data_IF_166638019140
#
_entry.id   IF_166638019140
#
_cell.length_a   1.000
_cell.length_b   1.000
_cell.length_c   1.000
_cell.angle_alpha   90.00
_cell.angle_beta   90.00
_cell.angle_gamma   90.00
#
_symmetry.space_group_name_H-M   'P 1'
#
loop_
_entity.id
_entity.type
_entity.pdbx_description
1 polymer ?
#
# COMPACT_ATOMS: atom_id res chain seq x y z
N UNK A 1 -25.47 -24.00 1.22
CA UNK A 1 -24.48 -22.64 1.49
C UNK A 1 -23.90 -23.57 2.71
N UNK A 2 -23.32 -24.01 3.20
CA UNK A 2 -23.07 -24.86 4.77
C UNK A 2 -22.27 -23.17 5.52
N UNK A 3 -22.82 -22.89 6.65
CA UNK A 3 -21.90 -21.61 7.64
C UNK A 3 -20.87 -22.68 8.21
N UNK A 4 -20.05 -21.38 8.25
CA UNK A 4 -18.50 -21.77 8.87
C UNK A 4 -18.74 -21.81 10.27
N UNK A 5 -18.36 -23.28 11.14
CA UNK A 5 -18.63 -23.00 12.54
C UNK A 5 -16.90 -22.97 12.77
N UNK A 6 -16.95 -21.66 13.52
CA UNK A 6 -15.79 -21.20 14.01
C UNK A 6 -15.54 -21.41 15.02
N UNK A 7 -16.15 -22.70 15.92
CA UNK A 7 -15.86 -23.25 16.80
C UNK A 7 -15.46 -24.67 16.89
N UNK A 8 -15.21 -24.89 15.40
CA UNK A 8 -14.87 -26.38 14.66
C UNK A 8 -14.19 -26.40 13.39
N UNK A 9 -13.35 -25.49 13.79
CA UNK A 9 -12.31 -25.28 12.41
C UNK A 9 -10.75 -25.88 12.43
N UNK A 10 -10.67 -26.82 11.14
CA UNK A 10 -9.64 -27.52 11.09
C UNK A 10 -8.09 -27.02 11.30
N UNK A 11 -7.57 -27.61 11.91
CA UNK A 11 -6.49 -27.41 12.23
C UNK A 11 -5.00 -27.80 11.58
N UNK A 12 -3.87 -27.12 11.03
CA UNK A 12 -2.59 -27.71 10.53
C UNK A 12 -2.01 -27.67 10.98
N UNK A 13 -0.70 -28.51 11.31
CA UNK A 13 0.15 -28.55 11.70
C UNK A 13 1.65 -28.10 11.22
N UNK A 14 2.61 -27.25 11.41
CA UNK A 14 3.50 -26.75 10.45
C UNK A 14 4.72 -26.64 11.27
N UNK A 15 5.77 -26.77 11.00
CA UNK A 15 7.29 -26.75 11.71
C UNK A 15 7.05 -27.02 13.88
N UNK A 16 6.28 -28.10 13.60
CA UNK A 16 5.54 -28.17 15.35
C UNK A 16 4.82 -27.53 15.96
N UNK A 17 3.81 -26.31 14.91
CA UNK A 17 3.25 -25.18 15.45
C UNK A 17 1.82 -25.78 15.35
N UNK A 18 1.04 -25.45 15.94
CA UNK A 18 -0.42 -25.81 15.36
C UNK A 18 -1.10 -24.58 15.14
N UNK A 19 -2.05 -24.37 13.54
CA UNK A 19 -3.03 -23.59 13.54
C UNK A 19 -3.99 -23.89 12.76
N UNK A 20 -5.05 -22.79 12.91
CA UNK A 20 -6.10 -23.13 12.50
C UNK A 20 -6.63 -22.52 11.63
N UNK A 21 -7.02 -23.02 10.28
CA UNK A 21 -7.30 -22.74 8.57
C UNK A 21 -8.87 -22.73 8.79
N UNK A 22 -8.76 -21.30 7.74
CA UNK A 22 -10.08 -21.07 8.22
C UNK A 22 -11.07 -20.67 6.58
N UNK A 23 -10.24 -21.42 4.95
CA UNK A 23 -10.72 -21.47 4.31
C UNK A 23 -10.13 -22.54 3.55
N UNK A 24 -11.91 -23.28 2.32
CA UNK A 24 -11.24 -24.01 1.72
C UNK A 24 -10.41 -23.34 0.32
N UNK A 25 -9.05 -23.18 0.76
CA UNK A 25 -8.53 -22.14 -0.65
C UNK A 25 -7.92 -23.80 -1.33
N UNK A 26 -8.63 -23.85 -2.77
CA UNK A 26 -7.63 -24.88 -2.91
C UNK A 26 -6.16 -25.03 -3.16
N UNK A 27 -5.25 -25.97 -2.48
CA UNK A 27 -4.22 -26.06 -3.07
C UNK A 27 -3.75 -26.04 -4.41
N UNK A 28 -2.96 -24.80 -4.80
CA UNK A 28 -2.29 -24.77 -6.17
C UNK A 28 -1.47 -25.61 -6.11
N UNK A 29 -2.11 -26.93 -6.46
CA UNK A 29 -1.33 -28.42 -6.99
C UNK A 29 -0.97 -27.87 -9.01
N UNK A 30 0.58 -28.17 -9.19
CA UNK A 30 1.34 -28.44 -10.36
C UNK A 30 2.28 -27.59 -10.50
N UNK A 31 3.05 -27.64 -10.26
CA UNK A 31 4.03 -26.88 -10.53
C UNK A 31 4.67 -27.07 -12.10
N UNK A 32 4.64 -25.58 -12.53
CA UNK A 32 4.88 -25.62 -14.48
C UNK A 32 6.37 -25.19 -14.44
N UNK A 33 7.57 -25.59 -14.56
CA UNK A 33 8.97 -25.18 -15.36
C UNK A 33 8.29 -25.24 -16.60
N UNK A 34 8.93 -24.11 -16.95
CA UNK A 34 9.41 -23.98 -18.80
C UNK A 34 9.91 -22.37 -18.70
N UNK A 35 11.70 -23.04 -18.97
CA UNK A 35 11.82 -21.51 -19.10
C UNK A 35 11.64 -22.04 -20.79
N UNK A 36 12.08 -20.69 -21.71
CA UNK A 36 11.64 -20.86 -23.40
C UNK A 36 10.15 -20.76 -23.64
N UNK A 37 9.99 -19.04 -23.94
CA UNK A 37 9.80 -18.25 -24.64
C UNK A 37 9.30 -16.80 -24.86
N UNK A 38 10.41 -15.99 -24.36
CA UNK A 38 10.23 -14.92 -24.46
C UNK A 38 11.00 -14.34 -26.02
N UNK A 39 11.70 -15.27 -26.45
CA UNK A 39 11.73 -14.39 -27.59
C UNK A 39 11.61 -14.10 -29.23
N UNK A 40 10.32 -14.17 -29.30
CA UNK A 40 9.36 -14.05 -30.44
C UNK A 40 8.20 -12.84 -30.28
N UNK A 41 8.13 -12.31 -29.42
CA UNK A 41 7.81 -11.10 -29.76
C UNK A 41 8.03 -9.50 -30.12
N UNK A 42 9.39 -9.74 -30.28
CA UNK A 42 10.42 -8.42 -30.87
C UNK A 42 10.43 -8.55 -32.55
N UNK A 43 9.48 -8.34 -32.86
CA UNK A 43 9.50 -7.99 -34.55
C UNK A 43 9.77 -6.40 -34.29
N UNK A 44 10.99 -5.53 -34.90
CA UNK A 44 10.90 -4.50 -35.17
C UNK A 44 9.90 -4.23 -36.04
N UNK A 45 8.90 -4.02 -36.28
CA UNK A 45 8.12 -3.28 -36.91
C UNK A 45 8.63 -2.06 -36.97
N UNK A 46 8.70 -1.26 -37.92
CA UNK A 46 9.36 -0.20 -38.31
C UNK A 46 8.71 1.10 -38.81
N UNK A 47 7.53 1.36 -37.77
CA UNK A 47 6.88 2.56 -37.60
C UNK A 47 6.48 2.55 -35.95
N UNK A 48 7.50 2.92 -34.65
CA UNK A 48 7.21 2.92 -33.85
C UNK A 48 6.93 4.60 -33.77
N UNK A 49 6.37 5.06 -33.64
CA UNK A 49 5.68 6.43 -33.13
C UNK A 49 5.22 5.86 -31.83
N UNK A 50 5.64 6.27 -30.99
CA UNK A 50 5.18 5.87 -29.48
C UNK A 50 4.41 7.02 -29.66
N UNK A 51 2.89 6.95 -29.54
CA UNK A 51 1.74 7.84 -29.31
C UNK A 51 2.13 8.68 -28.06
N UNK A 52 2.52 9.50 -27.68
CA UNK A 52 2.74 10.37 -26.20
C UNK A 52 1.26 10.36 -25.89
N UNK A 53 1.15 9.86 -25.26
CA UNK A 53 -0.31 9.57 -23.95
C UNK A 53 -0.30 10.96 -23.15
N UNK A 54 0.80 11.57 -23.54
CA UNK A 54 0.52 12.80 -22.72
C UNK A 54 0.40 12.66 -21.14
N UNK A 55 0.56 12.01 -20.90
CA UNK A 55 0.94 11.74 -19.24
C UNK A 55 2.00 12.14 -18.33
N UNK A 56 3.02 12.12 -19.68
CA UNK A 56 4.42 12.95 -19.16
C UNK A 56 4.87 14.29 -19.25
N UNK A 57 4.25 15.24 -18.35
CA UNK A 57 4.71 16.43 -17.79
C UNK A 57 6.18 16.70 -18.37
N UNK A 58 6.55 17.44 -19.33
CA UNK A 58 7.95 17.68 -19.52
C UNK A 58 8.18 18.93 -19.74
N UNK A 59 9.05 19.75 -19.24
CA UNK A 59 9.15 21.11 -18.96
C UNK A 59 10.71 21.31 -19.55
N UNK A 60 10.20 22.04 -20.52
CA UNK A 60 11.67 22.78 -20.89
C UNK A 60 12.78 24.05 -20.38
N UNK A 61 13.47 24.05 -19.88
CA UNK A 61 14.51 24.67 -19.25
C UNK A 61 15.89 24.85 -19.26
N UNK A 62 16.19 26.19 -19.64
CA UNK A 62 17.24 26.60 -20.19
C UNK A 62 17.81 25.56 -21.30
N UNK A 63 17.48 25.34 -22.40
CA UNK A 63 17.66 24.74 -23.13
C UNK A 63 18.02 23.52 -22.90
N UNK A 64 17.40 22.25 -22.19
CA UNK A 64 17.37 21.02 -21.63
C UNK A 64 15.45 21.03 -21.07
N UNK A 65 15.53 19.07 -21.25
CA UNK A 65 14.35 19.14 -21.11
C UNK A 65 13.97 18.37 -20.09
N UNK A 66 13.35 18.59 -19.05
CA UNK A 66 13.39 17.68 -17.51
C UNK A 66 12.01 17.89 -17.05
N UNK A 67 11.78 16.42 -16.30
CA UNK A 67 10.70 15.73 -15.58
C UNK A 67 10.86 15.36 -14.22
N UNK A 68 9.94 15.51 -13.62
CA UNK A 68 9.76 14.91 -11.98
C UNK A 68 8.48 13.77 -11.70
N UNK A 69 9.26 13.16 -10.81
CA UNK A 69 8.63 12.15 -10.66
C UNK A 69 8.43 11.93 -9.23
N UNK A 70 7.39 12.19 -8.71
CA UNK A 70 7.18 11.82 -6.89
C UNK A 70 7.22 10.80 -6.31
N UNK A 71 7.69 10.32 -5.41
CA UNK A 71 8.33 9.45 -5.68
C UNK A 71 8.73 9.25 -3.92
N UNK A 72 8.34 8.41 -2.85
CA UNK A 72 8.77 7.99 -1.79
C UNK A 72 9.94 7.76 -1.65
N UNK A 73 11.21 8.29 -0.28
CA UNK A 73 12.23 8.24 -0.48
C UNK A 73 12.80 6.73 0.23
N UNK A 74 11.86 5.82 0.48
CA UNK A 74 11.82 4.29 0.58
C UNK A 74 12.00 3.56 -0.79
N UNK A 75 12.03 4.25 -1.91
CA UNK A 75 12.14 3.10 -3.48
C UNK A 75 13.44 4.07 -4.06
N UNK A 76 14.00 4.96 -3.36
CA UNK A 76 15.24 5.57 -3.64
C UNK A 76 16.19 4.72 -4.02
N UNK A 77 16.41 3.62 -3.08
CA UNK A 77 17.30 2.28 -2.88
C UNK A 77 17.08 1.59 -4.56
N UNK A 78 15.69 1.56 -4.88
CA UNK A 78 15.73 0.63 -5.97
C UNK A 78 15.86 1.55 -7.06
N UNK A 79 16.11 2.21 -7.30
CA UNK A 79 16.24 3.48 -8.44
C UNK A 79 17.88 3.78 -8.51
N UNK A 80 18.14 4.02 -7.11
CA UNK A 80 19.83 4.25 -6.91
C UNK A 80 20.33 2.52 -7.60
N UNK A 81 20.20 1.85 -6.83
CA UNK A 81 20.65 0.18 -7.25
C UNK A 81 21.87 0.19 -6.21
N UNK A 82 22.38 -1.52 -6.49
CA UNK A 82 23.68 -1.61 -5.61
C UNK A 82 24.87 -0.65 -6.11
N UNK A 83 25.49 -0.47 -5.17
CA UNK A 83 26.72 0.65 -5.30
C UNK A 83 26.32 1.75 -6.04
N UNK A 84 24.75 2.09 -6.75
CA UNK A 84 24.66 2.88 -7.99
C UNK A 84 24.77 2.45 -9.27
N UNK A 85 24.78 0.64 -9.58
CA UNK A 85 24.91 0.14 -11.05
C UNK A 85 23.40 0.48 -11.60
N UNK A 86 22.33 0.69 -10.69
CA UNK A 86 20.79 0.66 -11.75
C UNK A 86 20.93 2.00 -12.05
N UNK A 87 21.27 3.00 -10.81
CA UNK A 87 20.87 4.56 -12.14
C UNK A 87 22.18 5.01 -12.84
N UNK A 88 23.62 4.52 -12.71
CA UNK A 88 24.46 4.36 -13.78
C UNK A 88 23.82 4.09 -15.32
N UNK A 89 23.16 2.40 -15.28
CA UNK A 89 22.75 2.37 -16.39
C UNK A 89 21.29 2.57 -16.56
N UNK A 90 20.83 3.22 -16.02
CA UNK A 90 19.87 4.57 -16.76
C UNK A 90 20.33 5.47 -17.66
N UNK A 91 21.50 6.25 -17.19
CA UNK A 91 21.82 7.39 -17.56
C UNK A 91 22.51 6.96 -18.74
N UNK A 92 23.41 6.08 -18.68
CA UNK A 92 24.41 5.67 -19.95
C UNK A 92 23.53 4.88 -20.75
N UNK A 93 22.42 4.16 -20.94
CA UNK A 93 21.35 3.63 -21.13
C UNK A 93 20.31 4.83 -22.41
N UNK A 94 20.30 5.80 -21.45
CA UNK A 94 19.20 7.09 -21.89
C UNK A 94 19.88 8.19 -22.53
N UNK A 95 21.21 8.15 -21.92
CA UNK A 95 21.51 9.69 -21.94
C UNK A 95 20.83 10.93 -21.04
N UNK A 96 20.36 11.01 -20.42
CA UNK A 96 19.70 11.27 -19.30
C UNK A 96 20.37 11.56 -18.21
N UNK A 97 20.16 12.78 -17.09
CA UNK A 97 21.06 12.47 -15.84
C UNK A 97 19.55 12.43 -14.97
N UNK A 98 19.85 11.68 -14.18
CA UNK A 98 18.80 11.29 -12.86
C UNK A 98 19.26 11.95 -11.93
N UNK A 99 18.51 12.58 -11.29
CA UNK A 99 18.81 13.51 -9.65
C UNK A 99 18.05 13.14 -8.64
N UNK A 100 18.37 12.62 -7.77
CA UNK A 100 17.87 11.76 -6.41
C UNK A 100 18.12 13.09 -5.41
N UNK A 101 17.47 13.61 -4.62
CA UNK A 101 17.74 14.49 -3.57
C UNK A 101 17.89 13.58 -2.48
N UNK A 102 19.28 14.38 -2.24
CA UNK A 102 19.97 14.04 -0.73
C UNK A 102 18.83 13.88 0.55
N UNK A 103 19.03 12.57 1.21
CA UNK A 103 18.12 12.66 2.28
C UNK A 103 18.89 13.45 3.52
N UNK A 104 18.43 14.27 3.49
CA UNK A 104 18.83 14.85 5.22
C UNK A 104 17.90 14.45 5.77
N UNK A 105 18.74 13.70 7.17
CA UNK A 105 17.83 13.41 8.35
C UNK A 105 17.63 14.31 8.80
N UNK A 106 16.94 14.82 8.41
CA UNK A 106 16.48 16.50 8.98
C UNK A 106 15.54 16.08 10.40
N UNK A 107 14.43 14.91 9.26
CA UNK A 107 12.84 14.82 9.93
C UNK A 107 13.34 13.65 11.36
N UNK A 108 14.13 13.61 11.42
CA UNK A 108 14.30 12.44 12.78
C UNK A 108 14.75 13.14 14.22
N UNK A 109 14.65 14.10 13.91
CA UNK A 109 14.62 14.62 16.12
C UNK A 109 13.16 15.54 16.20
N UNK A 110 12.27 14.74 16.38
CA UNK A 110 11.61 14.45 17.53
C UNK A 110 11.15 13.30 17.92
N UNK A 111 10.57 12.92 19.09
CA UNK A 111 10.40 11.42 19.62
C UNK A 111 9.22 10.53 18.78
N UNK A 112 9.74 9.59 19.04
CA UNK A 112 7.85 8.69 18.90
C UNK A 112 6.59 9.43 20.21
N UNK A 113 5.98 10.33 19.35
CA UNK A 113 4.22 10.50 19.51
C UNK A 113 4.06 9.24 19.16
N UNK A 114 3.54 8.14 19.74
CA UNK A 114 2.76 7.01 19.86
C UNK A 114 1.29 7.44 18.71
N UNK A 115 1.53 6.48 17.74
CA UNK A 115 -0.35 6.90 16.96
C UNK A 115 0.02 7.70 15.89
N UNK A 116 0.74 8.11 15.39
CA UNK A 116 0.97 8.46 13.45
C UNK A 116 2.56 8.41 13.03
N UNK A 117 3.15 6.97 12.86
CA UNK A 117 4.11 6.38 11.47
C UNK A 117 3.90 6.36 10.29
N UNK A 118 3.87 7.58 9.36
CA UNK A 118 3.74 7.25 8.29
C UNK A 118 4.47 8.96 7.68
N UNK A 119 5.41 9.23 8.39
CA UNK A 119 6.62 10.01 7.77
C UNK A 119 6.91 10.14 6.30
N UNK A 120 6.31 9.72 5.66
CA UNK A 120 6.77 9.58 4.20
C UNK A 120 6.87 11.11 3.69
N UNK A 121 8.40 10.97 3.35
CA UNK A 121 8.21 12.71 3.17
C UNK A 121 8.35 12.49 1.38
N UNK A 122 7.03 13.45 1.15
CA UNK A 122 7.17 13.53 0.03
C UNK A 122 8.76 14.06 -1.12
N UNK A 123 9.00 13.51 -1.87
CA UNK A 123 9.99 13.91 -2.40
C UNK A 123 10.13 13.32 -4.23
N UNK A 124 10.82 14.34 -5.06
CA UNK A 124 10.73 14.64 -6.29
C UNK A 124 12.32 14.20 -6.95
N UNK A 125 12.00 13.26 -7.51
CA UNK A 125 13.63 12.90 -8.26
C UNK A 125 13.47 13.53 -9.32
N UNK A 126 14.34 14.05 -10.27
CA UNK A 126 14.41 15.06 -11.23
C UNK A 126 14.99 14.24 -12.09
N UNK A 127 14.91 14.40 -13.81
CA UNK A 127 15.49 13.78 -14.88
C UNK A 127 15.47 14.33 -15.70
N UNK A 128 16.86 15.38 -16.06
CA UNK A 128 17.16 15.89 -17.46
C UNK A 128 17.82 15.43 -18.38
N UNK A 129 17.57 16.04 -19.50
CA UNK A 129 18.45 16.03 -20.27
C UNK A 129 18.50 16.77 -22.27
N UNK A 130 19.18 16.51 -22.74
CA UNK A 130 19.43 17.83 -23.85
C UNK A 130 17.94 17.41 -25.24
N UNK A 131 17.56 16.18 -24.92
CA UNK A 131 16.64 15.70 -25.74
C UNK A 131 15.58 15.13 -25.42
N UNK A 132 14.62 15.78 -26.05
CA UNK A 132 12.82 14.94 -25.06
C UNK A 132 12.59 13.42 -24.79
N UNK A 133 13.71 12.82 -25.89
CA UNK A 133 13.42 11.46 -25.87
C UNK A 133 14.21 10.52 -24.79
N UNK A 134 15.43 11.10 -24.70
CA UNK A 134 16.10 10.75 -23.47
C UNK A 134 15.18 10.67 -22.09
N UNK A 135 14.87 12.23 -21.70
CA UNK A 135 13.42 12.32 -20.59
C UNK A 135 12.81 11.32 -20.13
N UNK A 136 11.84 11.49 -21.98
CA UNK A 136 11.08 9.85 -21.79
C UNK A 136 11.38 9.11 -21.38
N UNK A 137 12.51 8.14 -22.12
CA UNK A 137 12.77 7.00 -22.12
C UNK A 137 13.65 6.61 -20.45
N UNK A 138 14.59 8.03 -20.05
CA UNK A 138 14.73 7.56 -18.70
C UNK A 138 13.51 7.55 -17.41
N UNK A 139 12.65 8.49 -17.91
CA UNK A 139 11.49 8.55 -16.74
C UNK A 139 10.48 7.06 -16.75
N UNK A 140 10.45 6.59 -17.93
CA UNK A 140 9.80 5.69 -18.47
C UNK A 140 10.67 4.16 -17.59
N UNK A 141 12.03 4.26 -17.87
CA UNK A 141 12.62 3.19 -16.97
C UNK A 141 12.87 3.37 -15.39
N UNK A 142 13.05 4.25 -14.86
CA UNK A 142 12.70 4.90 -13.19
C UNK A 142 11.19 4.21 -12.75
N UNK A 143 10.58 4.46 -13.75
CA UNK A 143 8.44 4.17 -13.23
C UNK A 143 8.65 2.45 -13.50
N UNK A 144 9.17 1.77 -14.24
CA UNK A 144 9.40 0.53 -14.36
C UNK A 144 10.35 -0.31 -12.78
N UNK A 145 11.27 0.36 -12.83
CA UNK A 145 11.83 -0.26 -11.54
C UNK A 145 10.89 0.05 -10.30
N UNK A 146 10.19 0.99 -9.92
CA UNK A 146 9.18 1.73 -9.35
C UNK A 146 7.92 0.46 -8.93
N UNK A 147 7.88 0.11 -10.25
CA UNK A 147 6.33 -0.75 -10.65
C UNK A 147 7.05 -2.20 -10.02
N UNK A 148 8.16 -2.59 -11.02
CA UNK A 148 8.63 -3.70 -10.26
C UNK A 148 8.90 -4.00 -8.55
N UNK A 149 9.52 -2.60 -7.88
CA UNK A 149 10.13 -3.08 -6.51
C UNK A 149 8.48 -2.65 -5.71
N UNK A 150 7.57 -2.47 -5.94
CA UNK A 150 6.45 -2.40 -5.90
C UNK A 150 5.53 -3.56 -5.24
N UNK A 151 5.54 -4.43 -6.78
CA UNK A 151 5.49 -5.66 -7.13
C UNK A 151 6.24 -6.84 -6.18
N UNK A 152 6.82 -6.51 -5.69
CA UNK A 152 7.74 -7.50 -4.77
C UNK A 152 7.33 -7.45 -3.14
N UNK A 153 7.23 -8.33 -2.53
CA UNK A 153 6.80 -8.56 -1.44
C UNK A 153 7.18 -7.81 0.22
N UNK A 154 8.77 -7.09 -0.14
CA UNK A 154 9.45 -6.50 0.79
C UNK A 154 8.90 -5.70 0.85
N UNK A 155 8.57 -4.57 0.51
CA UNK A 155 7.73 -3.18 0.27
C UNK A 155 6.59 -3.58 1.30
N UNK A 156 6.56 -2.52 2.67
CA UNK A 156 5.33 -3.09 3.21
C UNK A 156 3.85 -2.38 2.96
N UNK A 157 2.80 -2.73 2.82
CA UNK A 157 1.50 -2.07 2.67
C UNK A 157 1.90 -0.77 3.94
N UNK A 158 1.25 0.61 2.95
CA UNK A 158 1.53 1.43 3.37
C UNK A 158 -0.06 2.32 3.67
N UNK A 159 -1.32 1.44 3.27
CA UNK A 159 -2.79 2.19 3.37
C UNK A 159 -3.56 0.87 3.24
N UNK A 160 -4.61 0.92 3.90
CA UNK A 160 -5.73 0.07 3.52
C UNK A 160 -7.02 0.44 3.08
N UNK A 161 -7.87 -0.23 2.04
CA UNK A 161 -9.15 0.29 1.74
C UNK A 161 -10.22 -0.53 2.72
N UNK A 162 -10.69 0.22 3.82
CA UNK A 162 -11.76 -0.38 4.59
C UNK A 162 -13.22 0.20 3.71
N UNK A 163 -14.19 -0.49 4.43
CA UNK A 163 -15.37 -0.32 4.95
C UNK A 163 -16.06 -0.08 6.29
N UNK A 164 -16.27 1.24 6.56
CA UNK A 164 -17.35 0.91 7.71
C UNK A 164 -18.19 -0.23 8.63
N UNK A 165 -18.06 -0.58 9.26
CA UNK A 165 -19.40 -1.91 9.85
C UNK A 165 -20.41 -1.34 10.42
N UNK A 166 -19.88 0.32 11.03
CA UNK A 166 -20.53 0.89 12.27
C UNK A 166 -22.05 1.54 11.82
N UNK A 167 -23.11 0.28 10.92
CA UNK A 167 -24.30 0.62 11.49
C UNK A 167 -25.37 0.92 12.37
N UNK A 168 -26.37 1.64 12.52
CA UNK A 168 -27.28 2.25 13.68
C UNK A 168 -27.38 0.79 14.40
N UNK A 169 -27.69 -0.31 13.77
CA UNK A 169 -28.28 -1.00 14.34
C UNK A 169 -27.20 -2.14 15.27
N UNK A 170 -26.02 -1.96 14.09
CA UNK A 170 -24.75 -2.76 15.28
C UNK A 170 -24.40 -1.78 16.31
N UNK A 171 -23.89 -1.08 15.93
CA UNK A 171 -24.12 0.42 17.59
C UNK A 171 -24.60 0.30 18.47
N UNK A 172 -26.04 -0.03 18.35
CA UNK A 172 -26.98 0.24 19.22
C UNK A 172 -26.89 -1.74 19.89
N UNK A 173 -26.56 -2.72 18.97
CA UNK A 173 -26.23 -4.01 19.52
C UNK A 173 -24.90 -3.59 20.21
N UNK A 174 -24.09 -3.29 19.90
CA UNK A 174 -22.92 -3.23 20.53
C UNK A 174 -23.23 -2.75 22.18
N UNK A 175 -24.13 -1.85 22.11
CA UNK A 175 -24.16 -0.68 23.00
C UNK A 175 -24.83 -1.87 24.45
N UNK A 176 -25.71 -2.10 23.75
CA UNK A 176 -26.74 -3.51 24.55
C UNK A 176 -25.92 -4.47 25.26
N UNK A 177 -24.83 -5.02 24.42
CA UNK A 177 -24.37 -6.07 24.88
C UNK A 177 -23.07 -5.24 25.92
N UNK A 178 -22.51 -4.52 25.97
CA UNK A 178 -21.59 -3.50 26.82
C UNK A 178 -22.18 -3.25 28.33
N UNK A 179 -23.55 -2.94 27.96
CA UNK A 179 -24.34 -2.46 29.09
C UNK A 179 -24.83 -3.64 29.74
N UNK A 180 -25.02 -4.81 28.99
CA UNK A 180 -25.17 -6.40 29.63
C UNK A 180 -24.20 -6.91 30.22
N UNK A 181 -22.34 -6.56 30.00
CA UNK A 181 -21.46 -7.16 30.42
C UNK A 181 -20.90 -6.88 31.33
N UNK A 182 -20.99 -5.18 31.44
CA UNK A 182 -21.00 -4.31 32.56
C UNK A 182 -21.58 -4.43 33.84
N UNK A 183 -22.70 -5.33 33.94
CA UNK A 183 -23.91 -5.29 34.75
C UNK A 183 -24.62 -4.18 34.62
N UNK A 184 -25.97 -3.83 35.05
CA UNK A 184 -26.71 -2.26 34.90
C UNK A 184 -26.38 -1.49 35.62
N UNK A 185 -26.08 0.21 35.19
CA UNK A 185 -25.57 0.83 36.37
C UNK A 185 -26.86 0.78 37.38
N UNK A 186 -27.90 0.30 37.43
CA UNK A 186 -28.79 0.59 38.89
C UNK A 186 -28.28 -0.77 39.65
N UNK A 187 -27.33 -1.49 39.66
CA UNK A 187 -26.94 -2.63 40.28
C UNK A 187 -25.47 -2.42 40.27
N UNK A 188 -24.85 -1.51 41.31
CA UNK A 188 -23.65 -1.28 41.95
C UNK A 188 -22.75 -2.80 42.44
N UNK A 189 -23.91 -3.75 43.12
CA UNK A 189 -23.08 -4.97 43.33
C UNK A 189 -22.93 -5.98 41.59
N UNK A 190 -23.88 -5.85 40.94
CA UNK A 190 -23.27 -6.67 39.78
C UNK A 190 -22.31 -5.80 38.77
N UNK A 191 -21.87 -4.56 38.91
CA UNK A 191 -20.44 -3.54 38.08
C UNK A 191 -19.63 -3.85 39.05
N UNK A 192 -19.97 -4.31 40.25
CA UNK A 192 -18.49 -4.47 41.10
C UNK A 192 -17.88 -6.08 40.64
N UNK A 193 -18.65 -6.86 40.66
CA UNK A 193 -18.19 -8.37 40.18
C UNK A 193 -17.99 -8.34 38.89
N UNK A 194 -18.71 -7.69 37.91
CA UNK A 194 -18.07 -7.62 36.50
C UNK A 194 -16.54 -7.24 36.46
N UNK A 195 -16.01 -6.16 37.67
CA UNK A 195 -14.81 -5.74 37.35
C UNK A 195 -14.01 -6.20 38.30
N UNK A 196 -14.76 -7.52 39.08
CA UNK A 196 -13.94 -8.56 39.97
C UNK A 196 -13.67 -9.27 39.00
N UNK A 197 -14.44 -9.83 38.31
CA UNK A 197 -13.96 -10.67 36.93
C UNK A 197 -13.36 -9.99 35.68
N UNK A 198 -12.64 -8.37 36.13
CA UNK A 198 -11.53 -8.07 34.88
C UNK A 198 -12.25 -7.29 33.81
N UNK A 199 -13.53 -7.60 33.95
CA UNK A 199 -14.55 -6.89 33.08
C UNK A 199 -14.44 -5.28 33.31
N UNK A 200 -14.13 -4.75 32.14
CA UNK A 200 -14.34 -2.57 32.32
C UNK A 200 -14.11 -2.36 31.12
N UNK A 201 -15.03 -1.00 31.11
CA UNK A 201 -14.94 -0.33 29.83
C UNK A 201 -14.56 -0.15 28.86
N UNK A 202 -13.23 -0.45 29.10
CA UNK A 202 -11.99 -0.46 28.39
C UNK A 202 -11.44 -1.34 27.41
N UNK A 203 -12.21 -2.66 27.64
CA UNK A 203 -12.18 -3.95 26.86
C UNK A 203 -12.83 -4.09 25.35
N UNK A 204 -14.52 -2.93 25.94
CA UNK A 204 -15.19 -3.05 24.71
C UNK A 204 -14.53 -1.97 23.33
N UNK A 205 -14.58 -2.44 22.30
CA UNK A 205 -13.95 -1.26 21.13
C UNK A 205 -15.04 -0.54 20.58
N UNK A 206 -14.75 0.88 20.74
CA UNK A 206 -15.33 2.27 19.61
C UNK A 206 -16.36 1.26 18.64
N UNK A 207 -17.60 1.47 18.18
CA UNK A 207 -18.36 1.15 16.33
C UNK A 207 -17.34 1.85 15.73
N UNK A 208 -16.87 3.06 15.89
CA UNK A 208 -15.75 3.94 14.59
C UNK A 208 -14.70 2.92 14.45
N UNK A 209 -14.55 1.81 15.11
CA UNK A 209 -13.25 1.22 14.88
C UNK A 209 -13.59 -0.05 14.26
N UNK A 210 -14.67 -0.56 14.05
CA UNK A 210 -15.32 -1.83 13.14
C UNK A 210 -15.55 -1.64 11.64
N UNK A 211 -14.50 -2.05 11.31
CA UNK A 211 -14.57 -2.17 9.53
C UNK A 211 -13.74 -3.22 9.35
N UNK A 212 -14.29 -3.58 8.07
CA UNK A 212 -13.68 -4.62 7.15
C UNK A 212 -13.10 -4.31 6.02
N UNK A 213 -12.00 -4.77 6.47
CA UNK A 213 -10.47 -4.39 5.54
C UNK A 213 -10.75 -5.20 3.88
N UNK A 214 -10.99 -4.33 2.86
CA UNK A 214 -11.31 -4.75 1.37
C UNK A 214 -9.87 -5.31 1.27
N UNK A 215 -9.15 -4.13 0.60
CA UNK A 215 -7.72 -4.37 -0.21
C UNK A 215 -6.27 -3.86 0.48
N UNK A 216 -5.56 -4.02 0.58
CA UNK A 216 -3.85 -3.69 0.96
C UNK A 216 -3.16 -2.87 0.19
N UNK A 217 -2.97 -1.59 0.38
CA UNK A 217 -2.52 -0.86 -0.92
C UNK A 217 -0.90 -0.20 -0.75
N UNK A 218 0.09 -0.12 -1.96
CA UNK A 218 1.42 0.15 -2.11
C UNK A 218 1.30 1.61 -2.44
N UNK A 219 0.74 2.54 -1.57
CA UNK A 219 0.97 4.02 -2.17
C UNK A 219 2.06 5.04 -1.72
N UNK A 220 3.20 4.84 -1.99
CA UNK A 220 4.58 5.60 -2.24
C UNK A 220 4.88 6.28 -2.89
N UNK A 221 3.96 7.23 -3.32
CA UNK A 221 4.03 8.79 -3.91
C UNK A 221 2.80 9.22 -3.58
N UNK A 222 3.26 10.88 -3.56
CA UNK A 222 1.95 11.81 -3.00
C UNK A 222 1.11 11.85 -4.41
N UNK A 223 1.32 11.92 -5.10
CA UNK A 223 0.29 11.85 -6.81
C UNK A 223 -0.84 10.02 -6.26
N UNK A 224 0.33 9.10 -6.08
CA UNK A 224 -0.74 7.91 -6.12
C UNK A 224 -1.55 7.73 -4.84
N UNK A 225 -1.92 8.93 -3.72
CA UNK A 225 -2.39 9.06 -2.86
C UNK A 225 -3.56 10.07 -3.12
N UNK A 226 -3.18 11.01 -3.37
CA UNK A 226 -3.78 11.86 -3.99
C UNK A 226 -5.08 11.38 -5.19
N UNK A 227 -4.69 10.51 -6.12
CA UNK A 227 -4.74 9.64 -6.75
C UNK A 227 -6.31 8.97 -6.48
N UNK A 228 -5.63 8.00 -5.52
CA UNK A 228 -6.92 7.05 -5.05
C UNK A 228 -7.50 7.89 -3.91
N UNK A 229 -7.61 8.78 -3.42
CA UNK A 229 -8.47 10.03 -2.27
C UNK A 229 -9.27 10.08 -3.66
N UNK A 230 -8.89 10.65 -4.75
CA UNK A 230 -10.19 11.21 -5.35
C UNK A 230 -11.05 10.22 -6.13
N UNK A 231 -10.25 9.16 -6.41
CA UNK A 231 -11.15 7.94 -6.92
C UNK A 231 -11.97 7.44 -5.84
N UNK A 232 -11.72 7.53 -4.66
CA UNK A 232 -12.48 7.00 -3.28
C UNK A 232 -13.58 8.38 -3.08
N UNK A 233 -13.01 9.69 -3.59
CA UNK A 233 -14.31 10.53 -3.59
C UNK A 233 -15.44 10.43 -4.48
N UNK A 234 -14.84 9.95 -5.71
CA UNK A 234 -15.86 9.64 -6.87
C UNK A 234 -16.81 8.61 -5.97
N UNK A 235 -16.90 7.65 -5.45
CA UNK A 235 -17.31 6.68 -5.06
C UNK A 235 -18.26 7.08 -3.92
N UNK A 236 -19.79 7.80 -4.11
CA UNK A 236 -21.13 8.29 -4.06
C UNK A 236 -21.18 7.42 -2.93
N UNK A 237 -20.80 7.16 -1.39
CA UNK A 237 -20.64 6.18 -0.24
C UNK A 237 -22.05 5.91 0.63
N UNK A 238 -22.81 7.06 0.42
CA UNK A 238 -23.64 7.59 1.06
C UNK A 238 -25.13 6.98 0.81
N UNK A 239 -25.22 6.68 -0.24
CA UNK A 239 -26.01 5.62 -1.30
C UNK A 239 -26.10 4.12 -0.24
N UNK A 240 -24.61 3.80 0.21
CA UNK A 240 -24.50 1.98 0.84
C UNK A 240 -24.77 2.13 2.21
N UNK A 241 -24.96 3.06 3.52
CA UNK A 241 -25.13 3.11 4.48
C UNK A 241 -26.20 3.66 5.63
#
# INVERSE_FOLDING_TARGET
MEEADVLQCKTITVGGAIYRCQSRILEPSVGVSDDQSCAELLRPDEDDSWEDDGTIEIEERSGQYQTRISVDTELFGYIIGKQGQTIQRIQDETGARVIIPKHTNAAKKTGPARGAKGSSSNSEVLVQADVRSSVVAARTRVELIIESALGNSSLQYTHFLSLPLASKSVTAAMHSFKLKALGSPQDPAATAAATADGIDEGIFWEPKHLHLTLVMLKLYSAQKRELAQKALQKLDLDDLL
#
